data_IF_210989027233
#
_entry.id   IF_210989027233
#
_cell.length_a   1.000
_cell.length_b   1.000
_cell.length_c   1.000
_cell.angle_alpha   90.00
_cell.angle_beta   90.00
_cell.angle_gamma   90.00
#
_symmetry.space_group_name_H-M   'P 1'
#
loop_
_entity.id
_entity.type
_entity.pdbx_description
1 polymer ?
#
# COMPACT_ATOMS: atom_id res chain seq x y z
N UNK A 1 12.06 12.05 18.97
CA UNK A 1 10.39 11.25 18.72
C UNK A 1 10.41 10.18 19.91
N UNK A 2 9.06 10.70 20.65
CA UNK A 2 8.63 9.19 21.85
C UNK A 2 8.30 8.18 20.21
N UNK A 3 8.29 6.97 20.40
CA UNK A 3 7.51 6.30 19.83
C UNK A 3 6.59 5.29 20.97
N UNK A 4 5.40 5.38 20.39
CA UNK A 4 4.55 4.52 21.15
C UNK A 4 3.34 3.34 20.26
N UNK A 5 2.98 2.87 20.66
CA UNK A 5 1.85 1.99 20.22
C UNK A 5 0.72 1.90 19.85
N UNK A 6 0.18 1.76 18.43
CA UNK A 6 -1.52 2.36 17.81
C UNK A 6 -2.26 1.81 19.31
N UNK A 7 -2.36 0.60 20.43
CA UNK A 7 -2.94 0.46 21.17
C UNK A 7 -3.30 1.65 22.16
N UNK A 8 -1.97 2.38 22.79
CA UNK A 8 -1.26 3.79 22.81
C UNK A 8 -2.30 4.84 22.57
N UNK A 9 -1.75 5.11 21.47
CA UNK A 9 -2.80 6.35 20.40
C UNK A 9 -4.00 5.90 20.18
N UNK A 10 -4.59 4.67 20.21
CA UNK A 10 -5.79 4.60 19.86
C UNK A 10 -6.33 5.40 18.07
N UNK A 11 -6.11 6.33 17.94
CA UNK A 11 -6.44 7.07 17.08
C UNK A 11 -5.14 7.92 16.50
N UNK A 12 -5.22 8.39 15.31
CA UNK A 12 -4.11 8.87 14.73
C UNK A 12 -4.62 10.56 13.69
N UNK A 13 -3.95 11.37 13.84
CA UNK A 13 -4.72 12.43 13.12
C UNK A 13 -3.71 12.30 11.61
N UNK A 14 -2.95 11.32 11.32
CA UNK A 14 -2.93 11.40 9.66
C UNK A 14 -1.38 9.89 10.11
N UNK A 15 -1.45 9.77 9.19
CA UNK A 15 -0.62 8.62 8.12
C UNK A 15 0.18 8.80 7.39
N UNK A 16 1.47 8.67 7.39
CA UNK A 16 2.03 9.36 6.36
C UNK A 16 2.76 7.75 5.81
N UNK A 17 2.66 7.37 4.49
CA UNK A 17 3.16 5.87 4.19
C UNK A 17 3.64 5.95 2.60
N UNK A 18 4.20 5.14 1.73
CA UNK A 18 4.26 4.95 0.46
C UNK A 18 3.72 3.96 0.04
N UNK A 19 3.76 3.76 -1.56
CA UNK A 19 2.76 2.56 -2.00
C UNK A 19 3.52 2.08 -3.58
N UNK A 20 3.81 0.78 -3.52
CA UNK A 20 4.03 -0.12 -4.93
C UNK A 20 3.31 0.27 -6.58
N UNK A 21 1.64 1.13 -6.21
CA UNK A 21 1.55 1.63 -7.06
C UNK A 21 0.39 2.17 -6.66
N UNK A 22 -0.30 3.36 -7.34
CA UNK A 22 -1.31 4.27 -7.72
C UNK A 22 -2.04 5.10 -8.61
N UNK A 23 -3.52 5.14 -8.78
CA UNK A 23 -4.17 5.12 -9.73
C UNK A 23 -4.27 6.53 -9.73
N UNK A 24 -5.26 6.94 -10.94
CA UNK A 24 -5.61 8.40 -10.90
C UNK A 24 -6.89 8.93 -9.47
N UNK A 25 -7.50 7.65 -9.05
CA UNK A 25 -8.52 7.65 -7.91
C UNK A 25 -7.89 7.67 -6.73
N UNK A 26 -6.69 7.04 -6.49
CA UNK A 26 -5.82 7.64 -5.51
C UNK A 26 -6.39 6.22 -4.45
N UNK A 27 -6.44 5.12 -5.54
CA UNK A 27 -6.46 3.23 -5.12
C UNK A 27 -5.01 2.91 -5.13
N UNK A 28 -4.21 2.29 -4.10
CA UNK A 28 -3.20 1.89 -4.10
C UNK A 28 -3.18 0.43 -4.36
N UNK A 29 -2.22 -0.03 -4.47
CA UNK A 29 -1.39 -1.63 -4.44
C UNK A 29 -0.24 -1.21 -3.37
N UNK A 30 -0.27 -1.69 -1.88
CA UNK A 30 0.93 -1.75 -0.79
C UNK A 30 0.90 -3.01 -0.54
N UNK A 31 1.89 -3.59 0.25
CA UNK A 31 2.46 -4.51 0.91
C UNK A 31 3.74 -5.30 0.31
N UNK A 32 4.63 -4.82 -0.91
CA UNK A 32 5.89 -5.09 -1.34
C UNK A 32 6.89 -5.04 -0.37
N UNK A 33 6.84 -4.43 1.22
CA UNK A 33 7.69 -4.95 2.02
C UNK A 33 7.14 -5.62 2.89
N UNK A 34 5.68 -5.94 2.57
CA UNK A 34 4.99 -7.31 4.13
C UNK A 34 4.53 -6.82 4.65
N UNK A 35 4.46 -5.64 5.20
CA UNK A 35 3.69 -5.45 6.13
C UNK A 35 2.24 -4.89 5.86
N UNK A 36 1.30 -5.00 4.77
CA UNK A 36 0.46 -4.50 4.22
C UNK A 36 -0.83 -4.54 5.59
N UNK A 37 -0.77 -5.69 6.17
CA UNK A 37 -2.11 -5.75 7.50
C UNK A 37 -1.92 -4.66 8.16
N UNK A 38 -0.35 -4.46 8.84
CA UNK A 38 -0.12 -3.66 10.24
C UNK A 38 -0.67 -1.90 8.88
N UNK A 39 0.08 -1.78 8.38
CA UNK A 39 0.17 -0.52 7.32
C UNK A 39 -1.72 -0.11 6.93
N UNK A 40 -2.14 -0.98 6.75
CA UNK A 40 -3.97 -0.85 6.16
C UNK A 40 -4.85 -0.73 8.13
N UNK A 41 -4.81 -1.19 8.82
CA UNK A 41 -5.05 -1.17 10.22
C UNK A 41 -4.52 0.45 10.68
N UNK A 42 -3.22 0.85 10.42
CA UNK A 42 -2.75 2.18 11.05
C UNK A 42 -3.33 2.78 10.08
N UNK A 43 -3.64 2.96 8.78
CA UNK A 43 -3.96 3.63 7.93
C UNK A 43 -5.78 3.71 8.10
N UNK A 44 -6.62 3.10 8.53
CA UNK A 44 -8.09 2.65 8.88
C UNK A 44 -7.91 3.48 10.32
N UNK A 45 -6.97 3.92 10.94
CA UNK A 45 -7.27 4.10 12.58
C UNK A 45 -6.95 5.54 12.16
N UNK A 46 -6.51 6.34 11.13
CA UNK A 46 -6.28 7.34 11.23
C UNK A 46 -7.23 8.54 10.64
N UNK A 47 -6.95 9.99 11.13
CA UNK A 47 -8.25 10.60 9.95
C UNK A 47 -8.00 11.15 8.79
N UNK A 48 -6.75 10.66 8.32
CA UNK A 48 -6.37 11.01 7.22
C UNK A 48 -4.76 10.32 6.59
N UNK A 49 -4.95 10.00 5.67
CA UNK A 49 -3.90 8.82 4.90
C UNK A 49 -3.14 9.64 3.86
N UNK A 50 -1.72 9.94 3.61
CA UNK A 50 -0.82 10.47 2.61
C UNK A 50 0.16 9.74 2.33
N UNK A 51 -0.03 9.28 1.02
CA UNK A 51 1.01 8.76 0.44
C UNK A 51 2.09 9.57 -0.12
N UNK A 52 3.55 9.07 -0.09
CA UNK A 52 4.44 9.67 -0.70
C UNK A 52 5.07 9.03 -1.77
N UNK A 53 5.12 9.43 -2.98
CA UNK A 53 5.63 8.32 -3.81
C UNK A 53 6.15 9.02 -5.15
N UNK A 54 7.19 8.55 -5.68
CA UNK A 54 7.81 8.86 -7.08
C UNK A 54 6.86 8.88 -8.09
N UNK A 55 6.97 9.43 -9.33
CA UNK A 55 5.66 9.46 -10.45
C UNK A 55 6.07 8.10 -11.09
N UNK A 56 6.84 7.45 -10.85
CA UNK A 56 7.22 5.73 -11.67
C UNK A 56 6.13 4.86 -10.78
N UNK A 57 5.90 5.26 -9.92
CA UNK A 57 4.67 4.33 -9.35
C UNK A 57 3.37 4.53 -9.73
N UNK A 58 3.29 6.20 -10.40
CA UNK A 58 1.58 6.02 -11.19
C UNK A 58 1.31 4.85 -12.48
N UNK A 59 -0.01 4.75 -12.10
CA UNK A 59 -0.51 3.86 -13.07
C UNK A 59 -1.98 4.37 -13.41
N UNK A 60 -2.36 3.92 -15.04
CA UNK A 60 -3.47 4.55 -15.35
C UNK A 60 -4.54 3.39 -14.76
N UNK A 61 -3.94 1.78 -14.51
CA UNK A 61 -4.78 0.98 -13.85
C UNK A 61 -3.69 -0.40 -13.13
N UNK A 62 -4.02 -0.59 -11.71
CA UNK A 62 -3.60 -1.04 -10.62
C UNK A 62 -3.33 -2.62 -11.49
N UNK A 63 -2.01 -3.10 -11.20
CA UNK A 63 -1.85 -4.55 -10.80
C UNK A 63 -0.77 -4.83 -11.82
N UNK A 64 -0.01 -3.80 -12.42
CA UNK A 64 1.66 -4.27 -13.01
C UNK A 64 2.07 -4.53 -11.65
N UNK A 65 2.55 -4.11 -11.12
CA UNK A 65 2.81 -4.64 -9.55
C UNK A 65 1.69 -5.76 -9.46
N UNK A 66 3.09 -6.95 -8.55
CA UNK A 66 2.13 -8.31 -8.23
C UNK A 66 1.06 -7.82 -6.79
N UNK A 67 0.12 -8.22 -6.81
CA UNK A 67 -1.15 -7.72 -5.65
C UNK A 67 -0.58 -8.89 -4.62
N UNK A 68 -0.05 -8.44 -3.28
CA UNK A 68 0.16 -8.98 -2.05
C UNK A 68 -0.95 -9.54 -1.66
N UNK A 69 -0.84 -10.70 -1.17
CA UNK A 69 -2.12 -11.06 -0.42
C UNK A 69 -1.72 -12.10 0.92
N UNK A 70 -1.96 -11.49 2.08
CA UNK A 70 -1.51 -12.26 3.52
C UNK A 70 -2.85 -13.39 3.52
N UNK A 71 -1.90 -14.60 3.47
CA UNK A 71 -2.36 -15.69 3.41
C UNK A 71 -2.09 -16.47 5.04
N UNK A 72 -2.57 -17.22 6.15
CA UNK A 72 -2.54 -18.07 7.12
C UNK A 72 -1.44 -19.12 6.55
N UNK A 73 -0.35 -19.33 7.46
CA UNK A 73 0.56 -20.93 6.84
C UNK A 73 -0.33 -22.01 6.72
N UNK A 74 -1.61 -22.23 7.84
CA UNK A 74 -1.93 -23.40 7.76
C UNK A 74 -2.69 -23.78 6.29
N UNK A 75 -2.33 -24.62 5.36
CA UNK A 75 -3.12 -25.01 4.28
C UNK A 75 -3.06 -23.91 3.37
N UNK A 76 -2.04 -23.00 3.35
CA UNK A 76 -1.83 -21.75 2.10
C UNK A 76 -1.96 -22.32 0.63
N UNK A 77 -1.57 -23.91 0.28
CA UNK A 77 -1.33 -24.45 -0.68
C UNK A 77 -2.90 -24.27 -1.42
N UNK A 78 -3.73 -24.65 -0.81
CA UNK A 78 -5.04 -24.51 -0.58
C UNK A 78 -5.70 -23.59 -0.91
N UNK A 79 -5.96 -22.18 0.05
CA UNK A 79 -6.31 -21.05 -0.74
C UNK A 79 -5.53 -20.63 -1.24
N UNK A 80 -4.45 -21.16 -2.13
CA UNK A 80 -4.02 -20.34 -3.22
C UNK A 80 -4.77 -21.04 -4.18
N UNK A 81 -4.73 -22.28 -4.46
CA UNK A 81 -5.60 -23.25 -5.97
C UNK A 81 -6.80 -22.20 -5.53
N UNK A 82 -7.74 -22.07 -4.31
CA UNK A 82 -9.04 -21.10 -4.24
C UNK A 82 -8.38 -19.88 -4.80
N UNK A 83 -8.01 -19.30 -4.46
CA UNK A 83 -7.49 -17.66 -5.21
C UNK A 83 -7.62 -18.06 -6.64
N UNK A 84 -6.37 -18.98 -7.07
CA UNK A 84 -6.46 -18.93 -8.74
C UNK A 84 -7.50 -19.54 -9.14
N UNK A 85 -8.26 -20.24 -8.80
CA UNK A 85 -10.08 -20.58 -9.35
C UNK A 85 -10.73 -19.28 -9.05
N UNK A 86 -10.89 -18.16 -8.32
CA UNK A 86 -11.22 -17.15 -8.23
C UNK A 86 -11.45 -16.50 -9.39
N UNK A 87 -9.71 -16.07 -9.43
CA UNK A 87 -9.45 -15.11 -10.27
C UNK A 87 -9.71 -15.57 -11.82
N UNK A 88 -10.03 -16.80 -12.63
CA UNK A 88 -10.79 -17.62 -13.81
C UNK A 88 -12.14 -15.92 -13.67
N UNK A 89 -12.96 -15.80 -12.88
CA UNK A 89 -14.22 -15.30 -13.21
C UNK A 89 -14.02 -13.55 -13.12
N UNK A 90 -12.62 -13.12 -12.62
CA UNK A 90 -12.62 -11.44 -12.56
C UNK A 90 -11.70 -11.16 -13.60
N UNK A 91 -12.19 -9.68 -13.76
CA UNK A 91 -11.21 -8.80 -14.90
C UNK A 91 -10.04 -8.72 -14.35
N UNK A 92 -9.17 -9.76 -14.93
CA UNK A 92 -7.84 -9.62 -14.84
C UNK A 92 -7.20 -10.25 -15.76
N UNK A 93 -5.91 -9.65 -16.04
CA UNK A 93 -5.16 -9.90 -17.44
C UNK A 93 -4.41 -11.27 -16.69
N UNK A 94 -3.40 -11.27 -15.41
CA UNK A 94 -2.59 -12.69 -15.17
C UNK A 94 -3.69 -13.33 -14.29
N UNK A 95 -3.51 -14.60 -13.91
CA UNK A 95 -3.95 -15.75 -12.86
C UNK A 95 -2.88 -16.27 -12.16
N UNK A 96 -1.74 -16.12 -11.94
CA UNK A 96 -1.02 -16.50 -11.18
C UNK A 96 -0.27 -15.94 -9.66
N UNK A 97 0.00 -16.87 -9.09
CA UNK A 97 0.14 -16.47 -7.94
C UNK A 97 1.77 -17.22 -7.90
N UNK A 98 2.32 -16.46 -6.68
CA UNK A 98 3.73 -16.82 -6.16
C UNK A 98 3.76 -16.82 -4.80
N UNK A 99 4.42 -18.23 -4.12
CA UNK A 99 4.39 -17.89 -2.63
C UNK A 99 5.65 -17.29 -2.43
N UNK A 100 5.66 -15.43 -1.61
CA UNK A 100 6.82 -15.24 -1.26
C UNK A 100 7.65 -15.74 -0.44
N UNK A 101 9.50 -15.35 -1.00
CA UNK A 101 10.22 -15.95 -0.43
C UNK A 101 11.74 -15.28 0.50
N UNK A 102 11.87 -15.21 1.32
CA UNK A 102 12.85 -15.46 1.88
C UNK A 102 14.10 -16.18 1.57
N UNK A 103 15.00 -16.15 0.48
CA UNK A 103 15.87 -17.25 -0.09
C UNK A 103 15.53 -18.01 -0.16
N UNK A 104 15.42 -19.60 0.01
CA UNK A 104 15.24 -20.79 0.22
C UNK A 104 13.94 -21.02 1.04
N UNK A 105 13.63 -20.12 1.83
CA UNK A 105 12.28 -19.90 2.82
C UNK A 105 11.25 -19.24 2.59
N UNK A 106 10.11 -19.54 3.16
CA UNK A 106 9.02 -18.55 3.02
C UNK A 106 8.78 -17.36 3.59
N UNK A 107 8.76 -16.29 3.12
CA UNK A 107 8.97 -14.88 3.45
C UNK A 107 7.32 -15.03 5.10
N UNK A 108 7.93 -14.59 6.02
CA UNK A 108 6.87 -14.62 7.07
C UNK A 108 6.65 -13.24 7.70
N UNK A 109 5.09 -12.46 7.60
CA UNK A 109 5.10 -11.25 8.28
C UNK A 109 5.61 -11.53 9.75
N UNK A 110 5.37 -10.06 10.18
CA UNK A 110 5.18 -9.83 11.76
C UNK A 110 4.42 -10.54 12.17
N UNK A 111 3.32 -10.96 11.52
CA UNK A 111 1.84 -11.47 12.26
C UNK A 111 2.37 -13.15 11.98
N UNK A 112 3.20 -13.74 11.55
CA UNK A 112 3.66 -14.66 11.03
C UNK A 112 2.72 -15.36 10.32
N UNK A 113 2.33 -14.86 9.28
CA UNK A 113 1.37 -15.47 8.12
C UNK A 113 2.64 -14.95 6.88
N UNK A 114 1.95 -15.92 5.63
CA UNK A 114 2.79 -15.89 4.65
C UNK A 114 2.28 -15.05 3.62
N UNK A 115 2.93 -14.92 2.71
CA UNK A 115 2.17 -13.90 1.25
C UNK A 115 2.45 -14.85 0.14
N UNK A 116 0.89 -14.67 -0.33
CA UNK A 116 0.82 -15.22 -2.12
C UNK A 116 0.95 -13.32 -2.87
N UNK A 117 2.03 -13.45 -3.91
CA UNK A 117 1.98 -12.62 -4.66
C UNK A 117 1.63 -12.81 -6.28
N UNK A 118 0.19 -12.26 -6.38
CA UNK A 118 -0.68 -12.15 -7.23
C UNK A 118 -0.19 -11.54 -8.67
N UNK A 119 0.19 -12.25 -9.87
CA UNK A 119 0.76 -11.88 -10.91
C UNK A 119 -0.27 -11.08 -11.73
N UNK A 120 -1.24 -10.65 -11.70
CA UNK A 120 -2.57 -9.55 -12.01
C UNK A 120 -2.32 -8.68 -13.50
N UNK A 121 -1.05 -7.92 -13.58
CA UNK A 121 -0.68 -7.32 -15.34
C UNK A 121 -1.75 -6.41 -14.98
N UNK A 122 -2.83 -6.30 -14.58
CA UNK A 122 -4.10 -5.44 -15.09
C UNK A 122 -5.28 -5.86 -13.78
N UNK A 123 -5.82 -4.97 -12.48
CA UNK A 123 -7.08 -5.14 -12.19
C UNK A 123 -8.43 -4.71 -13.38
N UNK A 124 -8.91 -4.57 -13.73
CA UNK A 124 -10.26 -4.16 -14.01
C UNK A 124 -11.38 -3.49 -12.95
N UNK A 125 -11.14 -4.02 -11.83
CA UNK A 125 -12.24 -3.52 -10.92
C UNK A 125 -11.93 -3.89 -9.66
N UNK A 126 -11.31 -2.96 -9.08
CA UNK A 126 -10.10 -2.93 -7.64
C UNK A 126 -10.94 -3.36 -6.49
N UNK A 127 -12.31 -2.95 -6.13
CA UNK A 127 -13.43 -3.05 -5.43
C UNK A 127 -13.62 -4.38 -5.16
N UNK A 128 -14.09 -5.01 -6.52
CA UNK A 128 -14.85 -5.98 -6.40
C UNK A 128 -13.27 -7.27 -5.94
N UNK A 129 -12.24 -6.78 -6.38
CA UNK A 129 -11.15 -7.82 -6.15
C UNK A 129 -10.93 -7.72 -4.74
N UNK A 130 -10.86 -6.55 -4.16
CA UNK A 130 -10.01 -6.76 -3.17
C UNK A 130 -11.53 -7.18 -2.09
N UNK A 131 -12.92 -6.97 -1.85
CA UNK A 131 -13.87 -7.36 -1.56
C UNK A 131 -13.94 -9.12 -1.39
N UNK A 132 -13.30 -9.65 -2.79
CA UNK A 132 -13.75 -10.97 -2.96
C UNK A 132 -12.71 -11.55 -2.56
N UNK A 133 -10.92 -10.87 -2.25
CA UNK A 133 -9.81 -12.00 -1.91
C UNK A 133 -10.18 -12.18 0.16
N UNK A 134 -10.63 -11.15 0.42
CA UNK A 134 -11.19 -11.15 1.75
C UNK A 134 -12.43 -11.93 2.30
N UNK A 135 -12.98 -12.62 1.48
CA UNK A 135 -14.35 -13.37 1.79
C UNK A 135 -13.52 -14.73 1.53
N UNK A 136 -12.06 -15.04 1.46
CA UNK A 136 -11.75 -16.44 1.01
C UNK A 136 -11.00 -16.93 2.50
N UNK A 137 -11.57 -17.96 2.94
CA UNK A 137 -11.03 -18.92 3.55
C UNK A 137 -9.91 -18.91 3.23
N UNK A 138 -8.83 -18.73 4.83
CA UNK A 138 -7.23 -18.46 4.76
C UNK A 138 -6.93 -17.34 4.03
N UNK A 139 -6.97 -16.71 3.60
CA UNK A 139 -7.06 -14.98 3.38
C UNK A 139 -6.82 -14.17 4.81
N UNK A 140 -6.05 -13.74 5.03
CA UNK A 140 -5.96 -13.10 6.21
C UNK A 140 -6.78 -10.91 5.48
N UNK A 141 -5.50 -10.50 4.47
CA UNK A 141 -6.07 -9.20 4.07
C UNK A 141 -5.14 -9.21 2.67
N UNK A 142 -5.49 -8.32 1.96
CA UNK A 142 -4.71 -7.83 0.77
C UNK A 142 -4.24 -6.79 0.82
N UNK A 143 -3.51 -6.72 -0.35
CA UNK A 143 -2.54 -5.16 -0.43
C UNK A 143 -3.15 -4.08 -1.51
N UNK A 144 -4.61 -4.16 -1.22
CA UNK A 144 -5.20 -3.29 -1.93
C UNK A 144 -5.91 -2.02 -1.60
N UNK A 145 -5.55 -1.04 -0.99
CA UNK A 145 -6.19 0.34 -0.34
C UNK A 145 -7.19 0.98 -1.01
N UNK A 146 -8.01 0.50 -0.92
CA UNK A 146 -9.33 1.26 -1.58
C UNK A 146 -10.37 2.44 -0.80
N UNK A 147 -10.58 3.79 -1.37
CA UNK A 147 -10.75 4.98 -0.72
C UNK A 147 -10.37 5.11 0.94
N UNK A 148 -9.09 4.46 1.13
CA UNK A 148 -8.36 4.41 2.25
C UNK A 148 -7.54 5.83 2.25
N UNK A 149 -6.71 6.25 0.75
CA UNK A 149 -5.87 7.55 0.56
C UNK A 149 -6.45 8.81 0.07
N UNK A 150 -6.11 9.90 0.92
CA UNK A 150 -6.78 11.11 0.78
C UNK A 150 -5.51 11.79 0.05
N UNK A 151 -4.36 11.78 0.02
CA UNK A 151 -3.81 12.48 -0.87
C UNK A 151 -2.17 11.70 -1.07
N UNK A 152 -1.98 12.24 -2.59
CA UNK A 152 -0.49 11.67 -2.54
C UNK A 152 0.51 12.69 -2.92
N UNK A 153 1.42 12.55 -2.73
CA UNK A 153 2.22 13.64 -2.83
C UNK A 153 3.80 12.85 -3.52
N UNK A 154 3.98 13.15 -4.86
CA UNK A 154 4.80 12.82 -6.01
C UNK A 154 5.97 13.35 -6.46
N UNK A 155 6.67 12.61 -6.01
CA UNK A 155 8.22 13.48 -6.30
C UNK A 155 8.68 12.83 -8.10
N UNK A 156 9.01 14.08 -8.48
CA UNK A 156 9.94 14.15 -9.94
C UNK A 156 11.18 14.02 -9.91
N UNK A 157 11.98 13.09 -10.90
CA UNK A 157 13.36 13.12 -10.95
C UNK A 157 13.78 14.47 -11.16
N UNK A 158 13.61 15.74 -11.49
CA UNK A 158 13.72 17.02 -11.91
C UNK A 158 13.72 17.66 -10.51
N UNK A 159 13.42 17.56 -9.57
CA UNK A 159 12.94 18.39 -8.45
C UNK A 159 11.38 18.74 -8.29
N UNK A 160 10.60 18.81 -9.01
CA UNK A 160 9.29 19.12 -8.97
C UNK A 160 8.39 18.22 -7.67
N UNK A 161 7.48 18.47 -7.24
CA UNK A 161 6.78 18.01 -6.46
C UNK A 161 5.36 18.34 -7.04
N UNK A 162 4.23 17.53 -6.86
CA UNK A 162 2.96 17.56 -7.25
C UNK A 162 2.15 17.11 -5.59
N UNK A 163 0.78 17.54 -5.37
CA UNK A 163 0.25 16.70 -4.51
C UNK A 163 -0.85 16.88 -5.13
N UNK A 164 -1.37 15.63 -5.37
CA UNK A 164 -2.73 14.94 -5.35
C UNK A 164 -3.78 15.14 -3.97
N UNK A 165 -5.20 15.67 -4.27
CA UNK A 165 -5.90 15.61 -3.30
C UNK A 165 -7.42 14.79 -3.60
N UNK A 166 -7.79 13.93 -2.94
CA UNK A 166 -8.99 13.71 -3.51
C UNK A 166 -10.06 14.82 -3.40
N UNK A 167 -10.29 15.35 -2.76
CA UNK A 167 -11.05 16.83 -2.15
C UNK A 167 -10.78 17.66 -3.06
N UNK A 168 -9.55 18.52 -3.75
CA UNK A 168 -9.19 19.34 -4.40
C UNK A 168 -8.12 19.00 -5.69
N UNK A 169 -8.44 18.07 -5.44
CA UNK A 169 -7.96 17.70 -7.80
C UNK A 169 -6.04 17.68 -7.42
N UNK A 170 -5.65 18.12 -8.58
CA UNK A 170 -4.54 18.33 -8.29
C UNK A 170 -3.42 19.58 -8.14
N UNK A 171 -3.23 19.74 -7.21
CA UNK A 171 -1.89 21.24 -7.06
C UNK A 171 -0.50 21.11 -7.32
N UNK A 172 -0.21 21.47 -8.23
CA UNK A 172 1.32 21.50 -8.90
C UNK A 172 2.05 22.97 -8.01
N UNK A 173 2.83 21.89 -7.04
CA UNK A 173 3.69 23.15 -6.53
C UNK A 173 5.33 22.93 -6.90
N UNK A 174 5.06 24.41 -7.26
CA UNK A 174 6.15 24.58 -8.49
C UNK A 174 7.27 24.30 -7.31
N UNK A 175 9.39 23.74 -7.24
CA UNK A 175 9.93 23.73 -6.62
C UNK A 175 9.87 24.17 -5.19
N UNK A 176 9.86 23.95 -4.44
CA UNK A 176 9.99 24.44 -2.99
C UNK A 176 10.81 24.82 -3.05
N UNK A 177 11.48 25.86 -2.80
CA UNK A 177 12.98 26.96 -2.76
C UNK A 177 13.20 26.38 -1.04
N UNK A 178 14.12 25.23 -0.93
CA UNK A 178 14.33 25.06 0.73
C UNK A 178 14.91 26.27 1.16
N UNK A 179 13.65 27.17 1.57
CA UNK A 179 15.09 28.03 2.31
C UNK A 179 15.56 27.24 3.02
N UNK A 180 17.03 27.96 3.43
CA UNK A 180 17.79 27.78 4.32
C UNK A 180 16.83 27.95 5.59
N UNK A 181 16.44 27.69 6.22
CA UNK A 181 15.39 28.15 7.85
C UNK A 181 16.69 27.91 8.65
N UNK A 182 17.63 28.70 8.73
CA UNK A 182 18.88 28.95 9.73
C UNK A 182 18.23 27.95 10.89
N UNK A 183 19.19 26.83 11.61
CA UNK A 183 19.13 25.99 12.23
C UNK A 183 18.56 26.20 13.50
N UNK A 184 16.83 25.96 13.36
CA UNK A 184 16.01 25.59 14.60
C UNK A 184 16.59 25.16 15.91
N UNK A 185 18.07 24.82 15.64
CA UNK A 185 18.46 24.43 17.20
C UNK A 185 19.87 25.14 17.63
N UNK A 186 20.00 26.03 17.02
CA UNK A 186 21.29 27.25 17.58
C UNK A 186 20.59 27.60 18.75
N UNK A 187 19.90 27.82 19.61
CA UNK A 187 19.59 28.59 21.08
C UNK A 187 19.03 27.82 21.89
N UNK A 188 19.96 26.10 22.01
CA UNK A 188 19.97 25.41 22.87
C UNK A 188 20.86 25.20 23.62
N UNK A 189 21.70 26.13 23.66
CA UNK A 189 23.29 26.48 24.29
C UNK A 189 23.27 27.60 24.71
N UNK A 190 23.04 27.47 26.18
CA UNK A 190 23.35 28.41 27.27
C UNK A 190 22.85 27.60 28.59
#
# INVERSE_FOLDING_TARGET
IEVISLDEAKWLDLTIDGADEFDGELNLIKGGGGALLQEKIVATASDQMVVIADIGKEVETLGAFPLPVEVIPFGWQTTQALVEETLVSMDVLGRNSTLRMNGDIPFVTDEGNYILDLHLKRIGNTRQMALVMNQMPGVVENGLFIDICDAVVIGYGDGRVEVRDINEGTVDRDKMEFVETDNLFSDLSD
#
